data_IF_466173517200
#
_entry.id   IF_466173517200
#
_cell.length_a   1.000
_cell.length_b   1.000
_cell.length_c   1.000
_cell.angle_alpha   90.00
_cell.angle_beta   90.00
_cell.angle_gamma   90.00
#
_symmetry.space_group_name_H-M   'P 1'
#
loop_
_entity.id
_entity.type
_entity.pdbx_description
1 polymer ?
#
# COMPACT_ATOMS: atom_id res chain seq x y z
N UNK A 1 14.27 -9.31 14.59
CA UNK A 1 13.50 -7.86 13.35
C UNK A 1 14.26 -7.16 12.57
N UNK A 2 14.07 -7.57 11.28
CA UNK A 2 14.77 -6.23 10.64
C UNK A 2 14.28 -4.76 11.20
N UNK A 3 15.24 -3.37 10.74
CA UNK A 3 15.18 -2.31 10.93
C UNK A 3 15.03 -1.78 9.47
N UNK A 4 13.34 -2.05 9.64
CA UNK A 4 12.69 -1.95 8.15
C UNK A 4 11.31 -1.59 8.46
N UNK A 5 10.71 -0.44 8.05
CA UNK A 5 9.47 -0.45 7.90
C UNK A 5 8.89 0.62 6.56
N UNK A 6 7.84 0.16 6.55
CA UNK A 6 7.01 0.76 5.41
C UNK A 6 6.06 1.48 5.07
N UNK A 7 5.82 2.96 4.84
CA UNK A 7 4.48 3.46 4.67
C UNK A 7 3.10 2.61 4.20
N UNK A 8 1.96 2.07 4.53
CA UNK A 8 1.08 1.36 4.28
C UNK A 8 -0.03 2.35 3.59
N UNK A 9 0.54 2.63 1.94
CA UNK A 9 -0.27 3.64 1.51
C UNK A 9 -1.27 2.69 -0.08
N UNK A 10 -2.48 2.46 0.23
CA UNK A 10 -3.17 1.66 -0.75
C UNK A 10 -2.68 1.97 -2.48
N UNK A 11 -3.07 1.19 -3.27
CA UNK A 11 -2.78 1.25 -4.77
C UNK A 11 -1.25 1.38 -5.03
N UNK A 12 -0.62 1.65 -4.48
CA UNK A 12 1.09 1.70 -4.53
C UNK A 12 1.88 0.28 -3.93
N UNK A 13 1.47 -0.56 -4.42
CA UNK A 13 1.43 -1.79 -4.22
C UNK A 13 1.28 -2.50 -2.79
N UNK A 14 0.71 -2.38 -1.69
CA UNK A 14 0.31 -2.61 -0.64
C UNK A 14 0.00 -3.90 -0.09
N UNK A 15 -0.42 -4.91 -0.99
CA UNK A 15 -0.28 -6.10 -1.02
C UNK A 15 0.96 -7.22 -1.17
N UNK A 16 1.89 -6.63 -1.99
CA UNK A 16 3.13 -7.14 -2.01
C UNK A 16 3.95 -6.41 -0.94
N UNK A 17 4.03 -5.22 -0.76
CA UNK A 17 4.59 -5.14 0.71
C UNK A 17 4.01 -5.87 1.95
N UNK A 18 2.95 -5.92 1.80
CA UNK A 18 2.39 -6.84 3.18
C UNK A 18 2.60 -7.99 3.22
N UNK A 19 2.78 -8.21 1.77
CA UNK A 19 2.94 -9.91 2.15
C UNK A 19 4.56 -10.16 1.99
N UNK A 20 5.19 -9.16 1.61
CA UNK A 20 6.67 -9.33 2.26
C UNK A 20 7.21 -8.66 3.19
N UNK A 21 6.55 -8.24 3.96
CA UNK A 21 6.94 -7.96 5.53
C UNK A 21 6.33 -9.53 6.18
N UNK A 22 5.01 -9.55 5.95
CA UNK A 22 5.03 -11.42 6.51
C UNK A 22 6.05 -12.31 6.37
N UNK A 23 6.20 -12.52 4.87
CA UNK A 23 7.71 -13.18 4.73
C UNK A 23 8.93 -12.72 5.66
N UNK A 24 9.34 -11.40 5.40
CA UNK A 24 10.39 -11.26 6.14
C UNK A 24 9.91 -11.33 7.66
N UNK A 25 8.77 -11.15 8.24
CA UNK A 25 8.60 -11.87 9.66
C UNK A 25 8.75 -13.29 10.85
N UNK A 26 7.90 -13.77 9.63
CA UNK A 26 7.21 -15.29 9.74
C UNK A 26 8.18 -16.20 8.85
N UNK A 27 8.74 -16.02 8.49
CA UNK A 27 10.08 -16.95 7.44
C UNK A 27 9.61 -18.37 6.89
N UNK A 28 9.88 -18.95 8.44
CA UNK A 28 9.62 -20.29 8.61
C UNK A 28 8.51 -21.11 8.21
N UNK A 29 7.21 -20.09 8.84
CA UNK A 29 5.92 -20.56 8.77
C UNK A 29 5.03 -19.86 7.15
N UNK A 30 5.74 -19.02 6.67
CA UNK A 30 5.44 -18.95 5.54
C UNK A 30 6.01 -19.79 4.49
N UNK A 31 7.12 -20.32 4.77
CA UNK A 31 7.87 -21.46 3.50
C UNK A 31 6.98 -22.88 4.06
N UNK A 32 6.92 -23.08 4.92
CA UNK A 32 6.54 -24.49 5.71
C UNK A 32 4.78 -24.37 4.68
N UNK A 33 3.90 -23.22 4.62
CA UNK A 33 2.57 -22.98 3.99
C UNK A 33 2.92 -23.05 2.63
N UNK A 34 3.81 -23.02 2.11
CA UNK A 34 4.42 -22.92 0.53
C UNK A 34 3.49 -21.93 0.38
N UNK A 35 3.56 -20.03 1.00
CA UNK A 35 2.47 -19.39 0.58
C UNK A 35 3.84 -18.67 -0.33
N UNK A 36 3.31 -17.78 -1.15
CA UNK A 36 3.66 -17.33 -2.15
C UNK A 36 3.61 -15.67 -2.10
N UNK A 37 4.30 -14.47 -1.89
CA UNK A 37 4.42 -13.28 -2.14
C UNK A 37 3.49 -12.86 -2.92
N UNK A 38 3.73 -13.30 -4.06
CA UNK A 38 2.87 -12.88 -5.24
C UNK A 38 1.20 -13.26 -4.99
N UNK A 39 0.92 -14.20 -4.38
CA UNK A 39 -0.66 -14.78 -4.30
C UNK A 39 -0.96 -14.85 -2.80
N UNK A 40 -0.53 -13.65 -2.02
CA UNK A 40 -1.04 -12.87 -1.22
C UNK A 40 -2.30 -11.75 -1.27
N UNK A 41 -2.99 -12.05 -0.57
CA UNK A 41 -4.83 -10.82 -0.60
C UNK A 41 -5.08 -10.35 0.44
N UNK A 42 -5.65 -9.42 0.23
CA UNK A 42 -6.73 -9.06 2.18
C UNK A 42 -7.17 -10.04 2.42
N UNK A 43 -7.86 -11.58 1.86
CA UNK A 43 -8.58 -12.02 2.64
C UNK A 43 -8.05 -13.85 2.91
N UNK A 44 -6.74 -13.51 2.17
CA UNK A 44 -6.10 -15.01 2.53
C UNK A 44 -4.05 -14.53 3.06
N UNK A 45 -4.46 -13.40 3.48
CA UNK A 45 -3.39 -13.08 4.31
C UNK A 45 -2.84 -14.48 5.71
N UNK A 46 -1.86 -14.43 5.76
CA UNK A 46 -1.42 -15.40 6.68
C UNK A 46 -0.70 -14.81 7.95
N UNK A 47 -0.25 -13.36 8.20
CA UNK A 47 0.36 -13.24 9.12
C UNK A 47 -0.67 -11.78 10.06
N UNK A 48 -1.81 -12.04 9.16
CA UNK A 48 -2.83 -11.26 10.40
C UNK A 48 -2.32 -9.46 10.50
N UNK A 49 -2.49 -8.51 11.33
CA UNK A 49 -1.87 -7.59 11.39
C UNK A 49 -0.76 -7.33 12.26
N UNK A 50 -0.02 -8.30 12.61
CA UNK A 50 1.06 -8.62 13.79
C UNK A 50 1.98 -7.46 13.47
N UNK A 51 2.60 -7.29 12.35
CA UNK A 51 3.81 -6.18 12.27
C UNK A 51 3.07 -5.01 11.76
N UNK A 52 1.88 -4.43 12.19
CA UNK A 52 1.21 -2.59 11.14
C UNK A 52 1.53 -2.46 12.33
N UNK A 53 1.91 -1.05 12.52
CA UNK A 53 1.73 -0.01 13.17
C UNK A 53 1.12 1.04 12.85
N UNK A 54 0.07 1.49 13.85
CA UNK A 54 -1.06 2.84 13.64
C UNK A 54 -0.48 4.25 13.70
N UNK A 55 0.87 4.19 14.08
CA UNK A 55 1.67 5.74 13.91
C UNK A 55 3.39 5.33 13.52
N UNK A 56 3.81 6.31 12.99
CA UNK A 56 5.70 6.68 12.79
C UNK A 56 6.12 6.04 14.12
N UNK A 57 5.43 6.67 15.01
CA UNK A 57 6.13 6.86 16.65
C UNK A 57 6.31 5.53 16.94
N UNK A 58 5.42 4.28 16.55
CA UNK A 58 4.98 3.22 16.85
C UNK A 58 6.55 2.06 15.92
N UNK A 59 6.14 2.65 14.86
CA UNK A 59 7.17 2.06 13.75
C UNK A 59 8.75 2.56 13.86
N UNK A 60 8.70 4.11 14.58
CA UNK A 60 10.10 4.04 14.72
C UNK A 60 10.55 3.41 16.23
N UNK A 61 9.83 3.00 17.25
CA UNK A 61 9.86 2.10 18.02
C UNK A 61 10.76 0.67 18.33
N UNK A 62 10.84 0.68 16.72
CA UNK A 62 11.37 -1.34 16.61
C UNK A 62 12.75 -1.35 16.25
N UNK A 63 13.66 -0.20 16.69
CA UNK A 63 15.31 0.50 16.92
C UNK A 63 15.43 1.22 16.47
N UNK A 64 16.84 1.47 16.72
CA UNK A 64 17.90 2.64 16.19
C UNK A 64 18.10 2.23 15.03
N UNK A 65 18.15 3.49 14.22
CA UNK A 65 18.46 3.68 12.29
C UNK A 65 17.30 2.43 12.03
N UNK A 66 15.80 2.98 12.07
CA UNK A 66 15.24 2.17 10.80
C UNK A 66 15.61 2.96 9.58
N UNK A 67 15.14 1.94 8.92
CA UNK A 67 14.96 2.51 7.30
C UNK A 67 13.72 2.48 6.98
N UNK A 68 13.32 3.60 6.54
CA UNK A 68 11.90 3.92 6.46
C UNK A 68 11.58 3.85 5.01
N UNK A 69 10.91 3.49 4.15
CA UNK A 69 10.73 3.54 2.81
C UNK A 69 9.02 3.74 2.81
N UNK A 70 8.96 4.16 1.15
CA UNK A 70 8.01 4.31 1.00
C UNK A 70 7.62 4.00 -0.53
N UNK A 71 6.60 3.11 -1.22
CA UNK A 71 6.59 3.60 -2.77
C UNK A 71 5.35 4.81 -3.10
N UNK A 72 5.39 5.42 -3.91
CA UNK A 72 4.71 6.55 -4.01
C UNK A 72 4.56 6.24 -5.68
N UNK A 73 3.41 7.03 -6.25
CA UNK A 73 2.86 6.91 -7.54
C UNK A 73 2.56 8.29 -8.44
N UNK A 74 2.68 8.08 -9.39
CA UNK A 74 2.11 9.29 -10.36
C UNK A 74 0.56 9.33 -9.57
N UNK A 75 0.07 10.57 -9.30
CA UNK A 75 -0.95 10.31 -8.59
C UNK A 75 -1.98 10.06 -10.14
N UNK A 76 -2.57 10.33 -11.03
CA UNK A 76 -3.06 9.94 -11.88
C UNK A 76 -3.65 8.53 -11.95
N UNK A 77 -1.96 7.78 -12.02
CA UNK A 77 -1.68 6.27 -12.51
C UNK A 77 -2.83 5.82 -10.83
N UNK A 78 -2.44 6.29 -9.59
CA UNK A 78 -3.22 5.62 -8.75
C UNK A 78 -4.41 5.82 -8.15
N UNK A 79 -5.05 6.95 -8.91
CA UNK A 79 -6.65 7.75 -9.18
C UNK A 79 -7.19 6.35 -10.02
N UNK A 80 -7.00 6.16 -11.58
CA UNK A 80 -7.04 5.93 -12.46
C UNK A 80 -7.16 3.89 -11.97
N UNK A 81 -5.62 3.68 -11.43
CA UNK A 81 -5.77 1.94 -10.82
C UNK A 81 -7.11 1.94 -9.36
N UNK A 82 -7.35 2.79 -8.45
CA UNK A 82 -8.28 2.88 -7.56
C UNK A 82 -9.29 2.96 -8.02
N UNK A 83 -9.74 3.78 -9.38
CA UNK A 83 -11.11 3.84 -9.78
C UNK A 83 -11.96 2.86 -10.70
N UNK A 84 -10.64 2.17 -11.37
CA UNK A 84 -10.76 0.67 -12.13
C UNK A 84 -11.47 -0.37 -10.85
N UNK A 85 -10.42 -0.50 -10.00
CA UNK A 85 -10.56 -1.67 -8.99
C UNK A 85 -11.70 -1.38 -8.28
N UNK A 86 -11.87 -0.72 -7.32
CA UNK A 86 -12.99 0.03 -6.36
C UNK A 86 -14.26 0.30 -7.05
N UNK A 87 -14.47 0.87 -8.57
CA UNK A 87 -15.91 0.65 -8.98
C UNK A 87 -15.98 -0.09 -10.03
N UNK A 88 -15.13 -0.59 -10.38
CA UNK A 88 -15.26 -1.67 -11.64
C UNK A 88 -14.90 -3.42 -11.12
N UNK A 89 -13.96 -3.61 -10.70
CA UNK A 89 -13.73 -5.14 -10.31
C UNK A 89 -13.90 -5.79 -9.05
N UNK A 90 -14.20 -4.25 -7.74
CA UNK A 90 -14.94 -5.25 -6.38
C UNK A 90 -16.55 -5.59 -7.00
N UNK A 91 -16.45 -6.39 -7.81
CA UNK A 91 -18.52 -6.94 -7.85
C UNK A 91 -19.20 -7.48 -6.83
N UNK A 92 -17.87 -8.27 -6.23
CA UNK A 92 -18.44 -9.56 -5.16
C UNK A 92 -18.76 -8.43 -3.84
N UNK A 93 -17.98 -7.56 -3.47
CA UNK A 93 -18.02 -7.04 -2.24
C UNK A 93 -19.50 -6.09 -1.63
N UNK A 94 -19.35 -5.50 -2.44
CA UNK A 94 -20.70 -4.02 -2.93
C UNK A 94 -20.90 -4.22 -3.71
N UNK A 95 -22.48 -4.15 -3.73
CA UNK A 95 -23.44 -3.13 -5.14
C UNK A 95 -23.63 -2.20 -5.92
N UNK A 96 -23.98 -2.32 -6.86
CA UNK A 96 -23.75 -1.16 -7.76
C UNK A 96 -24.23 0.05 -7.68
N UNK A 97 -24.72 0.03 -6.35
CA UNK A 97 -25.00 1.56 -5.93
C UNK A 97 -24.29 2.15 -4.82
N UNK A 98 -23.67 1.18 -4.00
CA UNK A 98 -22.83 1.47 -3.11
C UNK A 98 -21.55 1.63 -3.38
N UNK A 99 -20.91 1.13 -4.63
CA UNK A 99 -19.68 1.19 -5.56
C UNK A 99 -19.67 2.77 -5.99
N UNK A 100 -18.24 3.73 -6.60
CA UNK A 100 -18.79 4.37 -7.44
C UNK A 100 -19.25 5.61 -6.73
N UNK A 101 -19.50 5.71 -5.43
CA UNK A 101 -20.58 6.81 -5.20
C UNK A 101 -21.95 6.56 -6.19
N UNK A 102 -22.32 5.51 -6.03
CA UNK A 102 -23.28 5.29 -7.11
C UNK A 102 -23.57 6.17 -8.56
N UNK A 103 -22.00 6.58 -8.79
CA UNK A 103 -22.29 7.03 -10.06
C UNK A 103 -22.01 6.12 -11.00
N UNK A 104 -21.93 5.21 -10.94
CA UNK A 104 -21.83 3.84 -11.96
C UNK A 104 -20.82 3.88 -12.85
N UNK A 105 -20.96 4.58 -14.04
CA UNK A 105 -19.97 4.75 -15.44
C UNK A 105 -19.42 6.14 -15.15
N UNK A 106 -20.57 7.18 -14.95
CA UNK A 106 -19.53 8.74 -14.73
C UNK A 106 -18.59 8.89 -14.11
N UNK A 107 -17.40 8.84 -14.37
CA UNK A 107 -16.36 9.85 -13.55
C UNK A 107 -16.44 10.88 -13.65
N UNK A 108 -17.21 11.94 -14.18
CA UNK A 108 -17.35 13.04 -13.64
C UNK A 108 -18.43 13.09 -12.25
N UNK A 109 -19.13 12.05 -11.99
CA UNK A 109 -20.04 12.00 -11.01
C UNK A 109 -19.18 11.88 -9.56
N UNK A 110 -18.21 10.36 -10.28
CA UNK A 110 -17.42 10.05 -9.18
C UNK A 110 -15.94 10.80 -8.87
N UNK A 111 -15.48 11.81 -9.48
CA UNK A 111 -14.56 12.71 -9.32
C UNK A 111 -15.02 13.89 -8.47
N UNK A 112 -16.32 14.22 -8.62
CA UNK A 112 -17.09 15.68 -7.87
C UNK A 112 -17.34 14.52 -6.27
N UNK A 113 -17.94 13.74 -6.42
CA UNK A 113 -18.27 13.46 -5.49
C UNK A 113 -17.27 12.76 -4.03
N UNK A 114 -15.66 12.37 -5.03
CA UNK A 114 -14.65 12.45 -4.14
C UNK A 114 -14.11 13.11 -4.07
N UNK A 115 -13.86 14.34 -4.57
CA UNK A 115 -13.62 15.55 -3.90
C UNK A 115 -14.27 16.21 -2.74
N UNK A 116 -16.01 16.39 -3.18
CA UNK A 116 -16.49 16.81 -1.70
C UNK A 116 -16.03 15.78 -0.82
N UNK A 117 -16.36 14.69 -0.32
CA UNK A 117 -16.04 13.52 0.35
C UNK A 117 -14.31 14.09 0.92
N UNK A 118 -13.46 14.26 0.31
CA UNK A 118 -11.79 14.38 0.49
C UNK A 118 -11.89 15.42 1.62
N UNK A 119 -12.61 16.60 1.02
CA UNK A 119 -12.88 18.16 1.65
C UNK A 119 -13.25 17.85 2.70
N UNK A 120 -14.41 17.21 2.77
CA UNK A 120 -15.41 16.84 4.27
C UNK A 120 -14.72 16.32 5.21
N UNK A 121 -13.55 14.95 4.62
CA UNK A 121 -13.42 14.24 5.95
C UNK A 121 -12.41 15.49 6.39
N UNK A 122 -11.08 15.86 5.33
CA UNK A 122 -10.32 16.48 5.96
C UNK A 122 -10.89 17.62 6.97
N UNK A 123 -11.80 18.37 6.91
CA UNK A 123 -12.55 19.44 7.55
C UNK A 123 -13.45 18.89 8.97
N UNK A 124 -13.41 17.66 8.51
CA UNK A 124 -14.36 17.05 9.64
C UNK A 124 -15.34 17.17 9.85
N UNK A 125 -16.40 17.63 8.39
CA UNK A 125 -17.43 18.11 8.11
C UNK A 125 -18.45 16.93 7.74
N UNK A 126 -18.29 15.96 7.52
CA UNK A 126 -18.83 14.58 7.34
C UNK A 126 -18.56 13.60 7.99
N UNK A 127 -19.78 13.11 7.90
CA UNK A 127 -19.59 11.68 8.99
C UNK A 127 -18.60 10.24 8.40
N UNK A 128 -17.88 9.90 9.20
CA UNK A 128 -16.61 9.12 8.92
C UNK A 128 -17.35 7.59 8.36
N UNK A 129 -18.55 6.96 7.99
CA UNK A 129 -18.87 6.05 7.53
C UNK A 129 -18.42 5.05 6.99
N UNK A 130 -18.55 3.82 7.11
CA UNK A 130 -17.88 2.28 6.45
C UNK A 130 -17.08 2.72 5.29
N UNK A 131 -18.35 3.33 4.01
CA UNK A 131 -17.66 3.64 3.07
C UNK A 131 -17.04 4.51 2.59
N UNK A 132 -17.11 6.14 3.71
CA UNK A 132 -16.46 7.02 3.53
C UNK A 132 -14.60 6.98 3.53
N UNK A 133 -14.51 5.95 4.84
CA UNK A 133 -13.77 5.93 5.08
C UNK A 133 -12.86 4.64 4.18
N UNK A 134 -13.52 3.78 3.44
CA UNK A 134 -13.23 2.92 2.51
C UNK A 134 -12.46 3.70 1.57
N UNK A 135 -13.16 4.66 0.56
CA UNK A 135 -12.85 5.60 -0.04
C UNK A 135 -11.72 6.56 0.07
N UNK A 136 -11.98 7.07 0.94
CA UNK A 136 -10.63 7.66 1.88
C UNK A 136 -9.41 7.15 1.76
N UNK A 137 -9.62 5.76 2.32
CA UNK A 137 -8.62 5.07 2.43
C UNK A 137 -7.74 4.02 0.89
N UNK A 138 -8.59 4.37 -0.29
CA UNK A 138 -8.14 4.46 -1.23
C UNK A 138 -7.62 5.27 -2.37
N UNK A 139 -7.98 6.53 -2.01
CA UNK A 139 -8.35 7.62 -3.07
C UNK A 139 -7.69 8.95 -2.35
N UNK A 140 -7.41 9.09 -0.75
CA UNK A 140 -7.15 10.17 -0.49
C UNK A 140 -5.33 10.46 -1.13
N UNK A 141 -5.23 11.92 -0.73
CA UNK A 141 -3.67 12.18 -1.15
C UNK A 141 -2.56 11.05 -0.48
N UNK A 142 -1.31 10.82 -1.28
CA UNK A 142 -0.24 9.78 -0.75
C UNK A 142 0.17 10.97 0.36
N UNK A 143 0.79 12.16 0.39
CA UNK A 143 0.68 13.26 1.92
C UNK A 143 -0.01 13.00 2.43
N UNK A 144 -1.40 12.40 3.08
CA UNK A 144 -1.99 12.07 4.13
C UNK A 144 -1.74 11.11 4.86
N UNK A 145 -0.52 10.00 4.18
CA UNK A 145 -0.27 8.92 5.05
C UNK A 145 1.33 9.51 5.64
N UNK A 146 1.26 8.59 6.76
CA UNK A 146 2.72 8.75 7.23
C UNK A 146 3.57 10.13 7.56
N UNK A 147 2.48 10.47 8.30
CA UNK A 147 3.28 12.29 8.72
C UNK A 147 3.91 12.52 7.97
N UNK A 148 3.98 12.02 6.22
CA UNK A 148 4.69 12.96 5.15
C UNK A 148 4.88 14.38 5.24
N UNK A 149 3.32 15.41 6.14
CA UNK A 149 4.02 16.67 5.89
C UNK A 149 5.02 16.83 6.80
N UNK A 150 5.72 16.26 8.19
CA UNK A 150 6.83 16.66 8.47
C UNK A 150 8.30 15.83 8.23
N UNK A 151 7.67 14.50 8.05
CA UNK A 151 8.37 13.38 8.04
C UNK A 151 8.98 12.69 6.54
N UNK A 152 8.29 13.74 5.73
CA UNK A 152 8.56 12.91 4.08
C UNK A 152 10.43 12.70 3.97
N UNK A 153 11.32 13.62 4.66
CA UNK A 153 12.47 13.50 4.45
C UNK A 153 12.88 12.19 5.04
N UNK A 154 12.54 11.66 5.98
CA UNK A 154 12.67 10.30 7.11
C UNK A 154 12.65 9.39 5.93
N UNK A 155 12.20 9.23 4.67
CA UNK A 155 11.48 7.95 3.67
C UNK A 155 12.43 8.37 2.66
N UNK A 156 13.11 6.79 2.05
CA UNK A 156 13.39 6.34 0.96
C UNK A 156 11.88 6.44 0.06
N UNK A 157 11.95 7.21 -0.71
CA UNK A 157 10.96 6.84 -1.65
C UNK A 157 11.04 6.26 -3.17
N UNK A 158 10.44 5.24 -3.07
CA UNK A 158 10.57 4.14 -4.21
C UNK A 158 9.23 4.87 -5.19
N UNK A 159 9.90 5.02 -6.58
CA UNK A 159 8.71 5.43 -7.56
C UNK A 159 8.12 4.02 -8.57
N UNK A 160 7.00 4.25 -7.99
CA UNK A 160 6.33 3.42 -8.86
C UNK A 160 6.43 3.19 -10.41
N UNK A 161 7.48 2.55 -11.21
CA UNK A 161 7.44 2.31 -12.46
C UNK A 161 6.83 1.94 -13.45
N UNK A 162 6.18 2.43 -14.64
CA UNK A 162 5.55 2.22 -15.62
C UNK A 162 6.33 1.73 -17.11
N UNK A 163 5.46 0.65 -18.02
CA UNK A 163 6.33 0.50 -19.46
C UNK A 163 6.92 -0.57 -19.03
N UNK A 164 7.46 -1.01 -20.09
CA UNK A 164 8.15 -2.51 -20.76
C UNK A 164 8.89 -3.23 -19.46
N UNK A 165 9.92 -2.29 -19.04
CA UNK A 165 10.86 -2.71 -17.59
C UNK A 165 10.16 -2.20 -16.13
N UNK A 166 8.85 -1.74 -16.43
CA UNK A 166 8.66 -1.03 -14.65
C UNK A 166 8.62 -2.09 -14.00
N UNK A 167 8.19 -3.16 -14.15
CA UNK A 167 7.86 -4.10 -13.05
C UNK A 167 9.43 -4.88 -12.39
N UNK A 168 11.01 -4.98 -13.40
CA UNK A 168 11.99 -4.96 -13.43
C UNK A 168 12.81 -3.88 -12.33
N UNK A 169 12.26 -2.76 -12.71
CA UNK A 169 12.61 -1.67 -12.20
C UNK A 169 12.59 -1.43 -10.89
N UNK A 170 11.28 -1.49 -10.20
CA UNK A 170 10.43 -1.20 -9.17
C UNK A 170 11.26 -2.48 -8.31
N UNK A 171 11.06 -3.87 -8.59
CA UNK A 171 11.79 -5.09 -8.19
C UNK A 171 13.57 -4.52 -7.57
N UNK A 172 13.76 -4.54 -8.49
CA UNK A 172 15.69 -3.28 -8.56
C UNK A 172 15.35 -2.42 -7.05
N UNK A 173 14.33 -1.36 -6.85
CA UNK A 173 14.89 -0.80 -6.23
C UNK A 173 14.23 -0.71 -4.37
N UNK A 174 13.23 -1.81 -4.57
CA UNK A 174 13.13 -2.12 -3.65
C UNK A 174 14.32 -3.36 -2.96
N UNK A 175 14.64 -4.33 -3.71
CA UNK A 175 16.28 -4.72 -3.32
C UNK A 175 17.42 -4.20 -3.10
N UNK A 176 17.51 -2.62 -3.38
CA UNK A 176 18.45 -1.92 -2.79
C UNK A 176 18.06 -1.37 -1.34
N UNK A 177 17.01 -1.26 -1.09
CA UNK A 177 16.24 -0.44 0.13
C UNK A 177 16.53 -1.93 1.28
N UNK A 178 16.32 -3.08 0.81
CA UNK A 178 16.20 -4.10 1.66
C UNK A 178 17.69 -4.83 2.06
N UNK A 179 18.47 -4.21 0.97
CA UNK A 179 20.06 -4.04 1.15
C UNK A 179 20.00 -3.33 2.15
N UNK A 180 19.85 -2.31 2.24
CA UNK A 180 20.70 -0.90 3.18
C UNK A 180 19.90 -1.56 4.71
N UNK A 181 18.79 -2.08 4.78
CA UNK A 181 18.26 -2.74 5.71
C UNK A 181 18.61 -3.93 5.97
N UNK A 182 20.07 -4.34 5.90
CA UNK A 182 20.11 -5.59 5.58
C UNK A 182 20.36 -7.19 5.81
N UNK A 183 18.64 -6.91 4.65
CA UNK A 183 18.06 -8.25 4.76
C UNK A 183 19.28 -9.18 4.15
N UNK A 184 19.54 -10.81 4.73
CA UNK A 184 19.90 -11.19 3.90
C UNK A 184 19.87 -11.60 2.31
N UNK A 185 20.81 -11.63 1.17
CA UNK A 185 20.46 -11.69 0.10
C UNK A 185 19.85 -13.08 -0.31
N UNK A 186 19.69 -13.97 0.21
CA UNK A 186 18.91 -15.32 -0.34
C UNK A 186 17.45 -14.65 -0.12
N UNK A 187 17.25 -13.96 1.33
CA UNK A 187 15.44 -13.55 1.63
C UNK A 187 15.34 -12.38 0.25
N UNK A 188 16.19 -11.81 -0.19
CA UNK A 188 16.06 -10.69 -1.17
C UNK A 188 15.99 -11.17 -3.01
N UNK A 189 16.46 -12.27 -2.36
CA UNK A 189 16.23 -12.90 -4.18
C UNK A 189 15.41 -13.44 -4.42
N UNK A 190 14.63 -14.13 -3.16
CA UNK A 190 13.40 -14.20 -3.24
C UNK A 190 12.12 -13.20 -3.53
N UNK A 191 12.30 -12.27 -2.60
CA UNK A 191 11.27 -11.47 -2.61
C UNK A 191 11.29 -10.87 -4.38
N UNK A 192 12.77 -10.52 -4.89
CA UNK A 192 12.95 -9.63 -6.25
C UNK A 192 12.25 -10.91 -7.25
N UNK A 193 12.83 -12.35 -7.23
CA UNK A 193 11.82 -13.62 -8.03
C UNK A 193 10.51 -13.63 -8.16
N UNK A 194 9.84 -12.86 -6.83
CA UNK A 194 8.46 -13.21 -6.53
C UNK A 194 7.54 -11.83 -6.90
N UNK A 195 8.37 -10.11 -7.14
CA UNK A 195 7.53 -9.59 -7.74
C UNK A 195 8.01 -9.31 -9.45
N UNK A 196 8.31 -10.29 -9.90
CA UNK A 196 8.70 -10.56 -11.42
C UNK A 196 7.65 -11.37 -12.09
#
# INVERSE_FOLDING_TARGET
MYRLATCQIEKNMATIRDATFCFLTNHTEFVAQKRRISKQFWNNKLCGNNFEHSSLKSAKGIGENITLFAVVRHPIDRFLSGYADKCHRELFYYTAEERCFGCKYDMRCFVEKLFRTLVGYYTNTIEKTRMINYYVRHFAPQIWYCDFGEHKNDYILINYHTGPNGTRRIADDFDEVYKQAQVPASLRANIHSEML
#
